data_IF_020707856175
#
_entry.id   IF_020707856175
#
_cell.length_a   1.000
_cell.length_b   1.000
_cell.length_c   1.000
_cell.angle_alpha   90.00
_cell.angle_beta   90.00
_cell.angle_gamma   90.00
#
_symmetry.space_group_name_H-M   'P 1'
#
loop_
_entity.id
_entity.type
_entity.pdbx_description
1 polymer ?
#
# COMPACT_ATOMS: atom_id res chain seq x y z
N UNK A 1 14.88 15.75 -2.40
CA UNK A 1 13.83 15.20 -2.26
C UNK A 1 12.74 15.59 -0.40
N UNK A 2 14.20 15.72 0.32
CA UNK A 2 13.02 16.15 1.77
C UNK A 2 12.28 17.11 1.67
N UNK A 3 13.06 18.35 1.45
CA UNK A 3 12.48 19.47 1.10
C UNK A 3 10.97 19.72 0.10
N UNK A 4 10.71 18.85 -0.75
CA UNK A 4 9.78 18.50 -1.37
C UNK A 4 8.61 18.13 -0.52
N UNK A 5 8.78 17.01 0.44
CA UNK A 5 8.22 16.61 1.12
C UNK A 5 7.67 17.53 2.32
N UNK A 6 8.45 18.57 2.92
CA UNK A 6 8.15 19.38 3.43
C UNK A 6 6.77 20.41 2.69
N UNK A 7 7.49 20.71 1.56
CA UNK A 7 6.75 21.73 1.16
C UNK A 7 5.30 21.22 0.61
N UNK A 8 4.66 19.48 0.65
CA UNK A 8 3.87 18.80 0.51
C UNK A 8 3.43 18.75 1.29
N UNK A 9 3.69 18.74 2.63
CA UNK A 9 3.21 18.23 4.01
C UNK A 9 2.51 19.89 4.33
N UNK A 10 3.19 21.08 4.24
CA UNK A 10 3.20 22.67 4.60
C UNK A 10 1.56 22.92 3.99
N UNK A 11 1.78 22.57 2.60
CA UNK A 11 0.18 22.83 1.79
C UNK A 11 -0.73 22.20 2.32
N UNK A 12 -0.51 20.33 2.46
CA UNK A 12 -1.43 19.75 3.33
C UNK A 12 -2.12 20.30 4.35
N UNK A 13 -1.36 20.54 5.69
CA UNK A 13 -2.02 21.08 6.63
C UNK A 13 -2.67 22.41 6.56
N UNK A 14 -2.10 23.36 6.15
CA UNK A 14 -3.33 24.46 5.93
C UNK A 14 -4.22 24.40 5.53
N UNK A 15 -4.31 23.75 3.83
CA UNK A 15 -5.53 23.47 3.01
C UNK A 15 -6.42 22.47 3.93
N UNK A 16 -6.13 21.48 4.53
CA UNK A 16 -7.18 20.90 5.62
C UNK A 16 -7.66 21.53 6.06
N UNK A 17 -6.74 22.01 6.94
CA UNK A 17 -6.95 23.58 8.45
C UNK A 17 -8.45 24.29 7.44
N UNK A 18 -8.44 25.07 6.62
CA UNK A 18 -8.81 25.67 5.51
C UNK A 18 -10.18 25.56 5.32
N UNK A 19 -10.46 24.29 5.22
CA UNK A 19 -11.69 23.57 4.77
C UNK A 19 -12.44 23.55 5.90
N UNK A 20 -11.91 22.76 7.15
CA UNK A 20 -12.65 22.53 8.10
C UNK A 20 -13.13 23.66 8.72
N UNK A 21 -12.62 24.67 8.53
CA UNK A 21 -12.83 25.76 9.26
C UNK A 21 -14.08 26.62 8.54
N UNK A 22 -14.09 26.61 6.95
CA UNK A 22 -15.35 26.90 6.61
C UNK A 22 -16.66 26.37 6.56
N UNK A 23 -16.44 24.87 6.79
CA UNK A 23 -17.50 23.65 6.91
C UNK A 23 -17.98 23.91 8.54
N UNK A 24 -19.27 24.25 8.32
CA UNK A 24 -20.08 24.72 9.53
C UNK A 24 -20.22 23.62 10.43
N UNK A 25 -20.72 21.99 9.42
CA UNK A 25 -20.75 20.90 10.69
C UNK A 25 -19.75 20.07 11.78
N UNK A 26 -20.18 19.97 12.38
CA UNK A 26 -19.96 18.80 13.72
C UNK A 26 -19.06 17.99 12.96
N UNK A 27 -19.16 17.35 11.89
CA UNK A 27 -19.17 15.93 11.60
C UNK A 27 -18.10 16.42 10.03
N UNK A 28 -16.90 15.86 10.35
CA UNK A 28 -16.09 15.64 8.91
C UNK A 28 -16.65 15.71 7.65
N UNK A 29 -16.63 16.37 6.54
CA UNK A 29 -17.61 16.46 5.47
C UNK A 29 -18.17 15.23 4.46
N UNK A 30 -16.47 14.58 4.51
CA UNK A 30 -16.47 13.23 3.98
C UNK A 30 -17.34 11.99 4.92
N UNK A 31 -17.40 12.20 6.01
CA UNK A 31 -18.31 11.22 7.10
C UNK A 31 -19.50 11.80 6.80
N UNK A 32 -19.80 13.23 7.39
CA UNK A 32 -21.94 13.49 6.91
C UNK A 32 -21.67 12.99 5.49
N UNK A 33 -21.28 12.93 4.79
CA UNK A 33 -21.49 12.60 3.37
C UNK A 33 -22.47 10.95 3.60
N UNK A 34 -21.23 10.51 4.30
CA UNK A 34 -21.41 9.14 4.48
C UNK A 34 -23.25 8.81 5.24
N UNK A 35 -23.23 9.95 6.33
CA UNK A 35 -24.07 9.67 7.07
C UNK A 35 -25.74 10.57 6.40
N UNK A 36 -25.27 11.11 5.38
CA UNK A 36 -26.31 11.70 4.71
C UNK A 36 -27.11 10.79 3.73
N UNK A 37 -26.33 9.28 3.35
CA UNK A 37 -26.62 8.02 2.35
C UNK A 37 -26.90 7.17 2.92
N UNK A 38 -26.84 6.85 4.43
CA UNK A 38 -27.46 6.05 4.98
C UNK A 38 -28.93 6.60 5.87
N UNK A 39 -29.08 8.12 6.04
CA UNK A 39 -30.20 8.53 6.38
C UNK A 39 -30.92 8.60 5.37
N UNK A 40 -30.70 8.63 3.96
CA UNK A 40 -31.60 8.19 2.61
C UNK A 40 -32.05 6.49 2.78
N UNK A 41 -31.41 6.11 2.96
CA UNK A 41 -31.27 4.55 3.08
C UNK A 41 -32.38 4.24 3.96
N UNK A 42 -32.22 4.67 5.20
CA UNK A 42 -32.75 4.45 7.01
C UNK A 42 -34.35 4.12 6.67
N UNK A 43 -34.61 4.47 5.81
CA UNK A 43 -36.15 4.77 5.84
C UNK A 43 -36.93 3.56 5.45
N UNK A 44 -35.96 2.74 4.52
CA UNK A 44 -36.66 1.27 3.91
C UNK A 44 -36.59 0.14 5.03
N UNK A 45 -36.44 0.34 6.03
CA UNK A 45 -36.06 -0.28 7.23
C UNK A 45 -37.76 -0.63 8.16
N UNK A 46 -38.16 -1.76 8.08
CA UNK A 46 -39.23 -1.64 9.83
C UNK A 46 -38.64 -2.22 11.18
N UNK A 47 -39.23 -1.62 12.17
CA UNK A 47 -38.29 -1.52 13.43
C UNK A 47 -39.12 -2.31 14.40
N UNK A 48 -38.80 -3.44 15.00
CA UNK A 48 -39.10 -3.79 16.05
C UNK A 48 -38.67 -3.36 17.45
N UNK A 49 -39.24 -2.65 18.12
CA UNK A 49 -38.49 -2.04 19.21
C UNK A 49 -38.47 -3.55 20.98
N UNK A 50 -37.58 -3.28 21.37
CA UNK A 50 -37.55 -4.63 22.77
C UNK A 50 -38.22 -3.47 23.58
N UNK A 51 -37.94 -2.33 23.67
CA UNK A 51 -38.57 -1.62 24.89
C UNK A 51 -36.96 -0.50 25.61
N UNK A 52 -35.86 -0.78 24.93
CA UNK A 52 -34.53 -0.45 25.86
C UNK A 52 -34.04 -0.18 24.37
N UNK A 53 -32.95 -0.37 24.62
CA UNK A 53 -31.52 -0.28 23.60
C UNK A 53 -31.63 -1.03 22.47
N UNK A 54 -32.45 -1.87 22.11
CA UNK A 54 -32.06 -3.38 21.20
C UNK A 54 -33.29 -3.04 20.36
N UNK A 55 -33.02 -3.13 19.17
CA UNK A 55 -33.98 -3.22 17.81
C UNK A 55 -33.71 -4.42 17.00
N UNK A 56 -34.42 -5.13 16.55
CA UNK A 56 -34.67 -5.77 15.81
C UNK A 56 -35.53 -4.88 14.23
N UNK A 57 -34.06 -5.22 13.36
CA UNK A 57 -34.22 -4.22 12.19
C UNK A 57 -34.79 -5.33 10.51
N UNK A 58 -35.99 -4.89 10.39
CA UNK A 58 -36.27 -5.64 8.67
C UNK A 58 -35.98 -5.54 7.79
N UNK A 59 -35.51 -5.62 6.71
CA UNK A 59 -35.58 -5.33 5.28
C UNK A 59 -36.81 -5.86 4.44
N UNK A 60 -36.92 -5.36 3.05
CA UNK A 60 -38.24 -5.91 2.33
C UNK A 60 -37.78 -7.00 2.20
N UNK A 61 -36.48 -7.65 1.97
CA UNK A 61 -36.49 -8.83 1.64
C UNK A 61 -36.21 -10.21 2.85
N UNK A 62 -36.51 -9.74 3.90
CA UNK A 62 -37.44 -10.69 5.20
C UNK A 62 -35.81 -10.66 5.81
N UNK A 63 -34.72 -10.16 5.66
CA UNK A 63 -33.52 -10.21 6.22
C UNK A 63 -34.02 -9.26 7.49
N UNK A 64 -32.91 -9.98 8.65
CA UNK A 64 -32.93 -9.68 9.75
C UNK A 64 -31.83 -8.90 10.64
N UNK A 65 -31.57 -7.66 10.98
CA UNK A 65 -30.24 -7.20 11.70
C UNK A 65 -31.07 -7.12 12.96
N UNK A 66 -29.67 -7.45 14.15
CA UNK A 66 -29.99 -6.94 15.41
C UNK A 66 -29.27 -5.54 15.75
N UNK A 67 -29.71 -3.98 16.09
CA UNK A 67 -29.27 -3.37 16.28
C UNK A 67 -28.82 -2.97 18.12
N UNK A 68 -27.82 -2.86 19.11
CA UNK A 68 -28.09 -2.05 20.12
C UNK A 68 -27.32 -0.15 20.10
N UNK A 69 -28.15 -0.52 20.74
CA UNK A 69 -27.63 1.16 20.44
C UNK A 69 -26.46 2.18 21.90
N UNK A 70 -26.99 1.55 22.82
CA UNK A 70 -25.73 1.22 24.14
C UNK A 70 -24.38 0.72 23.46
N UNK A 71 -23.91 -0.13 22.86
CA UNK A 71 -22.87 -1.11 22.44
C UNK A 71 -22.43 -0.21 21.10
N UNK A 72 -23.44 0.79 20.70
CA UNK A 72 -23.10 1.21 19.43
C UNK A 72 -22.64 0.17 18.46
N UNK A 73 -23.38 -1.26 18.09
CA UNK A 73 -22.85 -2.09 17.18
C UNK A 73 -24.45 -2.41 16.54
N UNK A 74 -24.18 -3.36 15.40
CA UNK A 74 -24.85 -3.58 14.36
C UNK A 74 -24.68 -4.90 13.83
N UNK A 75 -25.39 -6.12 13.51
CA UNK A 75 -25.43 -7.41 13.28
C UNK A 75 -24.84 -7.19 11.84
N UNK A 76 -24.83 -6.29 10.84
CA UNK A 76 -24.03 -5.63 9.38
C UNK A 76 -22.71 -5.30 9.99
N UNK A 77 -22.40 -5.36 11.16
CA UNK A 77 -20.84 -4.96 11.36
C UNK A 77 -20.24 -3.92 11.13
N UNK A 78 -21.05 -3.18 10.18
CA UNK A 78 -20.39 -1.68 9.45
C UNK A 78 -20.36 -1.11 10.75
N UNK A 79 -21.28 -0.96 11.50
CA UNK A 79 -20.71 -0.31 12.40
C UNK A 79 -19.81 -0.30 13.31
N UNK A 80 -19.70 -1.12 13.73
CA UNK A 80 -18.36 -2.07 14.51
C UNK A 80 -16.91 -2.28 13.47
N UNK A 81 -16.85 -1.95 12.97
CA UNK A 81 -15.59 -1.94 11.88
C UNK A 81 -15.10 -0.12 11.62
N UNK A 82 -16.41 0.84 11.28
CA UNK A 82 -16.55 2.29 10.80
C UNK A 82 -16.52 2.89 11.94
N UNK A 83 -16.84 2.65 13.07
CA UNK A 83 -17.39 3.94 14.32
C UNK A 83 -18.36 4.48 13.94
N UNK A 84 -19.24 4.22 12.78
CA UNK A 84 -19.89 5.37 11.86
C UNK A 84 -21.26 4.47 11.93
N UNK A 85 -22.61 4.78 12.45
CA UNK A 85 -24.17 4.58 12.42
C UNK A 85 -24.15 4.00 11.10
N UNK A 86 -24.44 2.92 10.81
CA UNK A 86 -24.94 2.20 9.41
C UNK A 86 -26.47 2.42 8.89
N UNK A 87 -27.04 2.13 7.66
CA UNK A 87 -27.89 2.30 7.76
C UNK A 87 -29.40 1.81 9.03
N UNK A 88 -28.82 0.14 9.05
CA UNK A 88 -29.69 -0.10 10.15
C UNK A 88 -29.67 0.90 11.66
N UNK A 89 -28.69 0.98 11.60
CA UNK A 89 -28.90 1.79 13.07
C UNK A 89 -29.26 3.33 13.10
N UNK A 90 -29.08 3.67 11.62
CA UNK A 90 -29.69 5.18 11.51
C UNK A 90 -31.18 4.85 11.65
N UNK A 91 -31.97 3.87 10.82
CA UNK A 91 -33.42 4.23 11.31
C UNK A 91 -33.81 3.92 12.64
N UNK A 92 -33.09 2.85 13.89
CA UNK A 92 -33.23 2.90 15.16
C UNK A 92 -32.92 4.04 15.90
N UNK A 93 -31.90 4.96 15.59
CA UNK A 93 -32.05 6.54 16.38
C UNK A 93 -33.25 7.57 16.02
N UNK A 94 -33.57 7.37 14.66
CA UNK A 94 -34.97 8.08 14.16
C UNK A 94 -36.13 7.93 14.53
N UNK A 95 -36.08 6.30 15.09
CA UNK A 95 -37.41 5.98 15.85
C UNK A 95 -36.77 6.52 17.56
N UNK A 96 -36.03 6.37 17.92
CA UNK A 96 -35.76 7.59 19.02
C UNK A 96 -35.43 8.79 19.45
N UNK A 97 -35.85 9.43 17.86
CA UNK A 97 -35.62 10.73 18.24
C UNK A 97 -34.52 11.77 18.47
N UNK A 98 -33.69 10.74 18.06
CA UNK A 98 -31.72 11.46 18.34
C UNK A 98 -31.18 11.78 17.31
N UNK A 99 -30.01 12.47 17.05
CA UNK A 99 -29.29 12.94 16.09
C UNK A 99 -28.78 12.10 15.84
N UNK A 100 -28.22 11.48 14.39
CA UNK A 100 -27.60 10.26 14.19
C UNK A 100 -25.97 11.09 14.47
N UNK A 101 -25.66 12.30 14.16
CA UNK A 101 -24.31 13.13 14.21
C UNK A 101 -24.13 12.80 15.46
N UNK A 102 -24.22 12.13 16.81
CA UNK A 102 -24.24 12.34 18.49
C UNK A 102 -23.21 10.60 18.33
N UNK A 103 -23.98 9.71 17.31
CA UNK A 103 -23.57 8.54 17.55
C UNK A 103 -22.62 8.15 16.97
N UNK A 104 -21.88 9.36 16.24
CA UNK A 104 -20.56 9.04 15.25
C UNK A 104 -19.59 9.16 16.91
N UNK A 105 -18.40 8.43 16.50
CA UNK A 105 -17.22 8.66 17.07
C UNK A 105 -16.47 9.64 17.24
N UNK A 106 -16.20 10.41 18.36
CA UNK A 106 -14.98 11.87 18.81
C UNK A 106 -13.87 12.06 17.42
N UNK A 107 -13.58 10.71 17.01
CA UNK A 107 -12.41 11.05 15.91
C UNK A 107 -12.51 11.79 14.55
N UNK A 108 -14.01 11.45 14.33
CA UNK A 108 -14.61 11.85 12.55
C UNK A 108 -15.20 13.35 13.05
N UNK A 109 -15.21 13.77 14.53
CA UNK A 109 -15.91 14.91 14.91
C UNK A 109 -14.26 16.03 14.17
N UNK A 110 -15.16 17.01 14.35
CA UNK A 110 -14.49 18.63 13.58
C UNK A 110 -13.36 19.19 14.92
N UNK A 111 -13.36 18.75 16.11
CA UNK A 111 -12.89 19.44 16.80
C UNK A 111 -11.48 18.65 16.73
N UNK A 112 -11.43 17.05 16.66
CA UNK A 112 -10.39 16.30 16.28
C UNK A 112 -9.74 16.10 15.48
N UNK A 113 -10.26 16.91 14.23
CA UNK A 113 -9.52 17.00 12.97
C UNK A 113 -8.81 18.19 13.48
N UNK A 114 -9.86 19.03 13.74
CA UNK A 114 -9.02 20.42 13.80
C UNK A 114 -7.48 20.06 14.87
N UNK A 115 -7.47 19.38 15.76
CA UNK A 115 -6.38 19.21 16.96
C UNK A 115 -5.26 18.55 15.79
N UNK A 116 -5.73 17.48 15.21
CA UNK A 116 -4.67 16.35 14.52
C UNK A 116 -4.11 17.31 13.21
N UNK A 117 -4.70 18.61 13.00
CA UNK A 117 -4.02 19.53 12.11
C UNK A 117 -4.10 20.93 12.64
N UNK A 118 -3.70 21.00 13.87
CA UNK A 118 -3.63 22.33 14.96
C UNK A 118 -1.79 22.45 14.18
N UNK A 119 -0.59 22.12 13.92
CA UNK A 119 0.24 22.01 14.27
C UNK A 119 0.59 22.49 12.82
N UNK A 120 1.48 24.03 12.84
CA UNK A 120 2.05 24.40 11.51
C UNK A 120 3.47 23.80 11.53
N UNK A 121 4.33 23.61 10.01
CA UNK A 121 5.55 23.29 9.74
C UNK A 121 6.02 25.21 9.14
N UNK A 122 6.79 24.99 9.84
CA UNK A 122 7.45 26.67 9.78
C UNK A 122 8.11 26.58 8.13
N UNK A 123 8.01 27.85 7.25
CA UNK A 123 9.27 28.09 6.83
C UNK A 123 10.12 27.86 7.32
N UNK A 124 10.90 27.68 6.06
CA UNK A 124 12.81 27.35 5.76
C UNK A 124 13.22 28.37 5.24
N UNK A 125 14.67 28.48 5.39
CA UNK A 125 15.68 29.08 4.61
C UNK A 125 15.78 28.56 3.07
N UNK A 126 16.58 29.25 2.06
CA UNK A 126 17.25 28.32 1.40
C UNK A 126 18.16 27.37 1.48
N UNK A 127 18.33 26.00 0.87
CA UNK A 127 18.99 24.98 1.16
C UNK A 127 21.20 25.54 1.31
N UNK A 128 21.10 26.00 0.91
CA UNK A 128 22.36 27.25 0.46
C UNK A 128 22.49 27.87 1.92
N UNK A 129 21.84 28.06 2.86
CA UNK A 129 21.89 29.11 4.02
C UNK A 129 21.74 28.02 5.19
N UNK A 130 21.10 26.80 5.02
CA UNK A 130 21.11 25.86 6.18
C UNK A 130 22.54 25.33 7.34
N UNK A 131 22.77 25.24 8.03
CA UNK A 131 24.14 24.94 8.64
C UNK A 131 24.02 23.90 8.34
N UNK A 132 25.23 23.86 8.18
CA UNK A 132 26.00 22.41 8.51
C UNK A 132 25.88 21.45 9.31
N UNK A 133 24.98 20.49 9.09
CA UNK A 133 24.93 19.14 10.31
C UNK A 133 25.73 18.41 10.73
N UNK A 134 26.39 18.63 11.99
CA UNK A 134 27.47 17.52 12.17
C UNK A 134 26.74 16.58 13.03
N UNK A 135 25.74 15.85 12.09
CA UNK A 135 25.13 14.83 12.79
C UNK A 135 25.87 13.67 11.98
N UNK A 136 25.50 12.42 13.00
CA UNK A 136 26.25 11.48 12.32
C UNK A 136 25.05 10.87 11.41
N UNK A 137 24.94 10.72 10.11
CA UNK A 137 24.49 10.58 9.13
C UNK A 137 24.23 8.61 9.51
N UNK A 138 22.99 8.86 9.26
CA UNK A 138 22.16 7.68 9.75
C UNK A 138 22.31 6.87 7.97
N UNK A 139 23.62 6.37 8.06
CA UNK A 139 23.85 5.32 6.61
C UNK A 139 22.48 4.49 6.83
N UNK A 140 22.24 4.66 5.99
CA UNK A 140 20.71 3.63 4.77
C UNK A 140 21.08 2.24 5.06
N UNK A 141 20.47 1.43 6.44
CA UNK A 141 20.67 0.11 6.37
C UNK A 141 21.50 -0.45 5.44
N UNK A 142 22.24 -1.01 5.50
CA UNK A 142 22.92 -1.46 4.42
C UNK A 142 22.67 -2.45 3.60
N UNK A 143 21.39 -3.26 4.40
CA UNK A 143 21.25 -4.71 4.68
C UNK A 143 19.78 -4.39 4.14
N UNK A 144 19.19 -3.14 3.70
CA UNK A 144 17.77 -3.75 2.64
C UNK A 144 18.12 -4.55 1.59
N UNK A 145 17.98 -5.73 1.79
CA UNK A 145 18.08 -7.07 1.13
C UNK A 145 16.68 -6.66 0.33
N UNK A 146 16.42 -5.96 -1.34
CA UNK A 146 15.72 -6.41 -2.17
C UNK A 146 15.05 -7.29 -2.19
N UNK A 147 13.60 -7.22 -1.64
CA UNK A 147 12.48 -8.20 -1.02
C UNK A 147 12.57 -8.66 -2.77
N UNK A 148 12.64 -9.95 -2.89
CA UNK A 148 12.23 -10.23 -4.41
C UNK A 148 10.99 -10.09 -4.81
N UNK A 149 10.96 -9.32 -5.66
CA UNK A 149 9.98 -8.89 -6.39
C UNK A 149 8.78 -9.77 -6.60
N UNK A 150 7.46 -9.39 -6.46
CA UNK A 150 6.43 -9.77 -7.03
C UNK A 150 6.55 -10.78 -8.10
N UNK A 151 6.59 -12.10 -8.04
CA UNK A 151 6.58 -13.32 -9.04
C UNK A 151 5.40 -12.33 -10.12
N UNK A 152 6.32 -12.44 -11.39
CA UNK A 152 5.89 -12.31 -12.33
C UNK A 152 4.36 -12.60 -12.41
N UNK A 153 3.13 -12.39 -12.43
CA UNK A 153 1.90 -12.98 -13.29
C UNK A 153 1.96 -13.45 -14.67
N UNK A 154 3.16 -13.04 -15.11
CA UNK A 154 2.65 -12.85 -16.56
C UNK A 154 3.91 -14.54 -16.91
N UNK A 155 3.37 -15.48 -16.11
CA UNK A 155 3.16 -16.99 -17.09
C UNK A 155 2.05 -17.12 -17.83
N UNK A 156 2.61 -16.78 -18.89
CA UNK A 156 1.56 -17.47 -19.87
C UNK A 156 1.03 -18.62 -19.50
N UNK A 157 -0.27 -18.69 -19.33
CA UNK A 157 -1.25 -19.83 -19.17
C UNK A 157 -0.30 -20.79 -20.39
N UNK A 158 0.60 -22.01 -19.54
CA UNK A 158 0.87 -22.90 -20.42
C UNK A 158 -0.26 -24.06 -21.28
N UNK A 159 -0.42 -24.32 -22.31
CA UNK A 159 -1.12 -25.36 -22.87
C UNK A 159 -0.88 -26.45 -22.29
N UNK A 160 -2.14 -27.78 -22.38
CA UNK A 160 -1.70 -29.09 -21.18
C UNK A 160 -0.06 -29.93 -21.94
N UNK A 161 0.21 -29.68 -23.24
CA UNK A 161 0.94 -30.52 -23.61
C UNK A 161 2.45 -30.04 -23.40
N UNK A 162 2.40 -28.69 -23.04
CA UNK A 162 3.59 -28.33 -22.16
C UNK A 162 3.96 -28.65 -20.91
N UNK A 163 2.89 -28.79 -20.52
CA UNK A 163 3.00 -29.55 -19.02
C UNK A 163 3.23 -30.88 -18.94
N UNK A 164 3.21 -31.54 -19.62
CA UNK A 164 3.62 -33.50 -20.08
C UNK A 164 4.98 -33.36 -20.34
N UNK A 165 5.99 -32.10 -21.16
CA UNK A 165 6.93 -32.75 -21.55
C UNK A 165 8.51 -32.18 -20.30
N UNK A 166 7.60 -32.14 -19.28
CA UNK A 166 8.52 -32.22 -17.82
C UNK A 166 8.89 -33.82 -17.27
N UNK A 167 7.73 -34.29 -17.65
CA UNK A 167 8.46 -36.15 -16.88
C UNK A 167 9.13 -36.65 -17.52
N UNK A 168 9.74 -36.42 -18.54
CA UNK A 168 10.99 -37.13 -19.04
C UNK A 168 12.21 -36.56 -19.25
N UNK A 169 12.19 -35.32 -18.39
CA UNK A 169 13.81 -34.35 -18.31
C UNK A 169 14.62 -35.42 -17.76
N UNK A 170 15.39 -35.87 -18.64
CA UNK A 170 16.75 -36.64 -18.24
C UNK A 170 17.45 -36.20 -16.78
N UNK A 171 16.85 -36.93 -15.79
CA UNK A 171 18.08 -36.46 -14.68
C UNK A 171 19.29 -36.14 -15.32
N UNK A 172 20.03 -35.09 -15.06
CA UNK A 172 21.84 -34.87 -15.31
C UNK A 172 22.74 -35.60 -14.29
N UNK A 173 21.57 -36.75 -13.78
CA UNK A 173 22.68 -37.76 -12.28
C UNK A 173 23.99 -38.70 -13.17
N UNK A 174 23.78 -38.60 -14.34
CA UNK A 174 24.11 -40.01 -15.36
C UNK A 174 25.09 -39.76 -16.47
N UNK A 175 25.41 -38.10 -16.56
CA UNK A 175 26.63 -37.75 -17.29
C UNK A 175 27.62 -37.68 -17.11
N UNK A 176 28.82 -38.45 -17.57
CA UNK A 176 29.91 -38.23 -17.05
C UNK A 176 30.93 -37.54 -17.97
N UNK A 177 30.97 -36.45 -17.37
CA UNK A 177 31.61 -35.47 -18.06
C UNK A 177 32.97 -35.39 -18.28
N UNK A 178 33.51 -35.48 -19.26
CA UNK A 178 35.21 -35.26 -19.82
C UNK A 178 35.97 -33.79 -19.06
N UNK A 179 36.69 -34.09 -18.45
CA UNK A 179 37.39 -32.73 -18.12
C UNK A 179 38.06 -32.01 -19.38
N UNK A 180 37.31 -30.45 -19.96
CA UNK A 180 37.81 -30.10 -21.44
C UNK A 180 39.73 -29.57 -21.14
N UNK A 181 39.91 -30.12 -19.75
CA UNK A 181 41.22 -29.62 -19.26
C UNK A 181 42.33 -30.67 -19.22
N UNK A 182 41.99 -31.70 -18.83
CA UNK A 182 43.01 -32.95 -18.61
C UNK A 182 42.68 -34.53 -19.38
N UNK A 183 40.79 -34.14 -20.06
CA UNK A 183 40.62 -35.32 -20.99
C UNK A 183 40.06 -36.31 -20.16
N UNK A 184 40.11 -36.43 -18.95
CA UNK A 184 39.61 -37.53 -18.11
C UNK A 184 38.10 -37.36 -17.41
N UNK A 185 37.15 -38.32 -17.46
CA UNK A 185 35.94 -38.71 -16.73
C UNK A 185 35.91 -38.66 -15.68
N UNK A 186 35.42 -37.89 -15.06
CA UNK A 186 34.44 -37.83 -13.76
C UNK A 186 34.38 -36.28 -12.81
N UNK A 187 35.92 -35.54 -13.53
CA UNK A 187 35.34 -34.47 -13.34
C UNK A 187 35.51 -32.96 -13.93
N UNK A 188 34.95 -31.50 -13.79
CA UNK A 188 35.20 -30.71 -14.56
C UNK A 188 36.03 -29.81 -14.78
N UNK A 189 36.48 -28.98 -15.33
CA UNK A 189 37.79 -27.99 -15.43
C UNK A 189 37.94 -27.46 -14.36
N UNK A 190 37.04 -26.61 -13.45
CA UNK A 190 37.28 -25.92 -12.14
C UNK A 190 37.91 -27.16 -11.48
N UNK A 191 37.28 -27.71 -11.17
CA UNK A 191 37.53 -29.31 -10.30
C UNK A 191 38.94 -29.93 -10.87
N UNK A 192 40.05 -29.61 -11.31
CA UNK A 192 40.98 -30.57 -12.20
C UNK A 192 42.28 -30.03 -11.50
N UNK A 193 42.55 -30.90 -11.10
CA UNK A 193 43.87 -30.80 -10.28
C UNK A 193 45.29 -30.65 -11.17
N UNK A 194 45.16 -30.84 -12.47
CA UNK A 194 46.07 -30.83 -13.42
C UNK A 194 46.29 -29.17 -13.33
N UNK A 195 47.43 -28.46 -13.40
CA UNK A 195 47.66 -27.11 -13.87
C UNK A 195 47.94 -26.60 -15.05
N UNK A 196 46.85 -25.49 -15.46
CA UNK A 196 47.27 -25.28 -16.85
C UNK A 196 48.53 -25.21 -17.54
N UNK A 197 48.65 -26.32 -18.84
CA UNK A 197 49.97 -25.81 -19.54
C UNK A 197 49.87 -24.42 -20.21
N UNK A 198 50.74 -23.39 -19.87
CA UNK A 198 50.20 -22.27 -20.52
C UNK A 198 50.39 -22.42 -22.14
N UNK A 199 49.60 -22.83 -22.92
CA UNK A 199 50.05 -22.58 -24.76
C UNK A 199 49.98 -21.16 -24.60
N UNK A 200 50.84 -20.64 -25.35
CA UNK A 200 50.83 -19.21 -25.84
C UNK A 200 50.52 -19.24 -26.72
N UNK A 201 48.79 -18.48 -27.31
CA UNK A 201 48.02 -18.29 -28.86
C UNK A 201 48.11 -16.68 -28.83
N UNK A 202 49.14 -16.60 -29.72
CA UNK A 202 49.56 -14.94 -30.54
C UNK A 202 48.15 -14.98 -31.19
N UNK A 203 48.11 -13.34 -31.07
CA UNK A 203 47.03 -13.05 -32.58
C UNK A 203 45.84 -12.26 -31.92
N UNK A 204 45.38 -10.78 -32.60
CA UNK A 204 45.92 -9.99 -33.00
C UNK A 204 45.15 -8.60 -32.16
N UNK A 205 46.04 -7.79 -32.43
CA UNK A 205 45.23 -6.26 -31.76
C UNK A 205 44.11 -5.66 -32.39
N UNK A 206 43.41 -4.95 -31.83
CA UNK A 206 42.12 -4.72 -32.99
C UNK A 206 42.79 -3.11 -32.57
N UNK A 207 43.04 -1.92 -33.85
CA UNK A 207 42.83 -0.88 -34.41
C UNK A 207 41.64 0.02 -33.68
N UNK A 208 41.94 0.68 -33.20
CA UNK A 208 40.55 1.42 -32.21
C UNK A 208 40.75 2.89 -33.64
N UNK A 209 39.21 2.96 -34.41
CA UNK A 209 39.38 4.78 -34.60
C UNK A 209 39.20 5.36 -34.08
N UNK A 210 39.42 6.51 -33.80
CA UNK A 210 38.78 8.08 -32.86
C UNK A 210 37.49 7.97 -33.02
N UNK A 211 36.90 8.63 -33.05
CA UNK A 211 35.17 9.15 -33.09
C UNK A 211 35.27 10.70 -33.17
N UNK A 212 35.22 11.21 -34.09
CA UNK A 212 35.20 12.86 -34.57
C UNK A 212 33.63 13.07 -34.01
N UNK A 213 34.08 13.99 -32.98
CA UNK A 213 32.92 15.13 -31.94
C UNK A 213 32.22 15.85 -33.67
N UNK A 214 31.61 16.28 -34.08
CA UNK A 214 30.63 16.95 -34.98
C UNK A 214 29.71 18.02 -33.69
N UNK A 215 30.27 19.23 -33.88
CA UNK A 215 29.79 20.65 -33.28
C UNK A 215 28.71 21.20 -34.30
N UNK A 216 27.67 21.19 -33.94
CA UNK A 216 26.57 21.70 -35.01
C UNK A 216 25.36 22.69 -34.16
N UNK A 217 26.42 23.97 -33.38
CA UNK A 217 25.75 24.93 -33.76
C UNK A 217 24.70 25.30 -35.55
N UNK A 218 23.39 26.08 -35.22
CA UNK A 218 22.76 26.98 -35.99
C UNK A 218 21.25 26.86 -34.85
#
# INVERSE_FOLDING_TARGET
MLETIRVILMKRLHTQRDKVLKFGGEVCPSIQRILENNKKSSHNYILVWNGHNKFEVQGWNGDKWTVDLSLRSCSCRKWDLTDIPCEHATSCIFYRRENVEDYVRIWYKKEMFMRAYEHLLNPINSQKEWPFANLNLIVPWSNIQKKCGRPSQNARRKEPEELEAKKYGIKRHRLKYTCSNCGERGHNKKQCTMTRASTQSTSPKKFKLPVRIISTYI
#
